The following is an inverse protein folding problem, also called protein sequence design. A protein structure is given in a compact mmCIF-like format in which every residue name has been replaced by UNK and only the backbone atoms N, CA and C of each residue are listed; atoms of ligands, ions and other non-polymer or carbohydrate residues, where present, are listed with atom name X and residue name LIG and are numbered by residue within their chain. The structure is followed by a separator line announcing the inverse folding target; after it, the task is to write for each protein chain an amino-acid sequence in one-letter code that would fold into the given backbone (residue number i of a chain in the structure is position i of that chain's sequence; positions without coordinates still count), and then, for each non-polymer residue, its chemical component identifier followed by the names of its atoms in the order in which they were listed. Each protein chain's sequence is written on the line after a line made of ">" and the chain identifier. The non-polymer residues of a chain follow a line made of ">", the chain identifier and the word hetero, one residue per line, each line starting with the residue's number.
data_IF_459968316524
#
_entry.id   IF_459968316524
#
_cell.length_a   1.000
_cell.length_b   1.000
_cell.length_c   1.000
_cell.angle_alpha   90.00
_cell.angle_beta   90.00
_cell.angle_gamma   90.00
#
_symmetry.space_group_name_H-M   'P 1'
#
loop_
_entity.id
_entity.type
_entity.pdbx_description
1 polymer ?
#
# COMPACT_ATOMS: atom_id res chain seq x y z
N UNK A 1 -27.69 16.99 -13.13
CA UNK A 1 -27.20 15.60 -12.13
C UNK A 1 -25.98 15.92 -12.79
N UNK A 2 -25.05 15.35 -11.40
CA UNK A 2 -23.80 15.00 -11.35
C UNK A 2 -23.77 13.56 -10.82
N UNK A 3 -22.42 12.99 -10.86
CA UNK A 3 -22.18 11.74 -10.64
C UNK A 3 -20.35 11.88 -10.82
N UNK A 4 -19.73 11.30 -9.78
CA UNK A 4 -18.60 10.57 -10.06
C UNK A 4 -18.45 9.42 -9.91
N UNK A 5 -16.91 8.64 -10.33
CA UNK A 5 -16.60 7.31 -10.85
C UNK A 5 -15.18 7.01 -10.35
N UNK A 6 -14.93 6.12 -9.45
CA UNK A 6 -13.91 5.58 -8.76
C UNK A 6 -13.47 4.36 -9.15
N UNK A 7 -12.34 3.85 -9.36
CA UNK A 7 -11.98 2.77 -10.21
C UNK A 7 -10.27 2.05 -9.46
N UNK A 8 -10.85 1.26 -9.02
CA UNK A 8 -9.31 0.08 -8.16
C UNK A 8 -9.00 -1.20 -9.51
N UNK A 9 -7.96 -1.01 -9.59
CA UNK A 9 -7.66 -2.32 -10.24
C UNK A 9 -6.22 -2.61 -10.14
N UNK A 10 -5.99 -4.23 -9.51
CA UNK A 10 -5.10 -4.74 -9.20
C UNK A 10 -3.78 -5.01 -10.45
N UNK A 11 -2.85 -4.81 -10.65
CA UNK A 11 -2.12 -5.16 -11.54
C UNK A 11 -1.01 -6.56 -11.34
N UNK A 12 -0.91 -6.81 -12.51
CA UNK A 12 -0.12 -8.05 -12.61
C UNK A 12 1.02 -8.23 -12.76
N UNK A 13 1.41 -7.46 -11.51
CA UNK A 13 3.05 -7.45 -11.81
C UNK A 13 3.73 -7.62 -10.28
N UNK A 14 3.32 -8.39 -9.91
CA UNK A 14 3.55 -8.40 -8.46
C UNK A 14 3.87 -7.37 -7.00
N UNK A 15 3.73 -7.71 -5.77
CA UNK A 15 4.11 -6.19 -5.00
C UNK A 15 4.73 -4.73 -5.37
N UNK A 16 4.30 -4.00 -5.04
CA UNK A 16 4.77 -2.75 -5.24
C UNK A 16 6.38 -1.89 -4.63
N UNK A 17 6.42 -2.62 -3.48
CA UNK A 17 7.61 -2.44 -2.34
C UNK A 17 8.40 -3.58 -2.28
N UNK A 18 8.52 -4.62 -2.96
CA UNK A 18 8.77 -5.94 -2.67
C UNK A 18 9.20 -6.63 -3.29
N UNK A 19 10.32 -8.04 -4.14
CA UNK A 19 10.22 -8.63 -4.88
C UNK A 19 10.00 -9.92 -4.14
N UNK A 20 8.54 -9.71 -3.40
CA UNK A 20 7.51 -11.10 -3.01
C UNK A 20 6.71 -10.86 -4.52
N UNK A 21 6.48 -12.22 -4.89
CA UNK A 21 5.33 -12.50 -5.97
C UNK A 21 4.16 -12.03 -5.35
N UNK A 22 3.03 -12.07 -6.37
CA UNK A 22 1.39 -11.80 -5.68
C UNK A 22 0.14 -12.84 -4.70
N UNK A 23 0.89 -14.21 -5.78
CA UNK A 23 0.76 -15.70 -5.16
C UNK A 23 1.04 -15.74 -3.73
N UNK A 24 -0.01 -16.35 -2.99
CA UNK A 24 -0.20 -17.19 -1.21
C UNK A 24 1.40 -17.88 -1.66
N UNK A 25 2.13 -17.90 -1.76
CA UNK A 25 3.23 -18.72 -1.32
C UNK A 25 4.71 -18.48 -0.09
N UNK A 26 3.87 -17.91 0.79
CA UNK A 26 4.99 -17.01 1.92
C UNK A 26 5.01 -18.02 3.12
N UNK A 27 5.77 -18.45 3.72
CA UNK A 27 5.78 -18.30 5.11
C UNK A 27 4.11 -18.04 6.07
N UNK A 28 3.60 -19.03 6.82
CA UNK A 28 2.38 -18.79 7.29
C UNK A 28 3.00 -18.43 8.61
N UNK A 29 3.31 -17.46 8.62
CA UNK A 29 3.19 -15.69 9.41
C UNK A 29 2.26 -15.19 10.06
N UNK A 30 1.95 -15.21 11.87
CA UNK A 30 1.28 -14.25 12.28
C UNK A 30 1.34 -13.45 13.37
N UNK A 31 1.11 -12.20 13.18
CA UNK A 31 1.87 -11.24 14.47
C UNK A 31 0.65 -10.12 14.56
N UNK A 32 1.12 -9.60 15.74
CA UNK A 32 -0.10 -8.20 15.84
C UNK A 32 0.22 -7.26 16.12
N UNK A 33 -0.13 -6.07 15.59
CA UNK A 33 0.12 -4.75 16.48
C UNK A 33 -0.69 -3.72 16.76
N UNK A 34 -0.67 -2.58 17.72
CA UNK A 34 -1.26 -1.69 17.35
C UNK A 34 -1.00 -0.23 17.22
N UNK A 35 -1.73 0.27 16.50
CA UNK A 35 -1.09 1.41 15.44
C UNK A 35 -1.85 2.49 16.23
N UNK A 36 -1.15 3.60 16.32
CA UNK A 36 -0.99 4.70 17.10
C UNK A 36 -1.39 5.90 16.27
N UNK A 37 -2.15 6.75 16.84
CA UNK A 37 -2.47 7.93 16.23
C UNK A 37 -1.16 9.45 16.24
N UNK A 38 -0.82 9.95 15.00
CA UNK A 38 -0.05 10.65 14.87
C UNK A 38 -1.07 12.26 15.05
N UNK A 39 -0.13 13.10 16.18
CA UNK A 39 -0.48 14.50 15.96
C UNK A 39 0.47 15.30 14.57
N UNK A 40 -0.78 16.17 14.32
CA UNK A 40 0.00 17.26 12.96
C UNK A 40 1.19 17.78 13.30
N UNK A 41 1.51 18.66 12.92
CA UNK A 41 2.12 19.84 13.15
C UNK A 41 2.11 20.84 14.34
N UNK A 42 0.75 20.97 14.40
CA UNK A 42 0.09 21.58 15.31
C UNK A 42 -0.92 20.76 16.34
N UNK A 43 -0.20 19.71 16.77
CA UNK A 43 -0.28 19.18 17.77
C UNK A 43 -2.15 18.41 17.80
N UNK A 44 -2.26 18.28 16.65
CA UNK A 44 -4.33 18.26 16.21
C UNK A 44 -4.45 16.34 16.33
N UNK A 45 -4.69 15.85 16.47
CA UNK A 45 -4.79 14.28 16.28
C UNK A 45 -6.18 13.91 15.16
N UNK A 46 -6.45 13.29 14.31
CA UNK A 46 -7.39 12.92 13.60
C UNK A 46 -8.51 12.23 14.36
N UNK A 47 -10.00 12.60 14.60
CA UNK A 47 -10.78 11.69 15.49
C UNK A 47 -10.81 10.66 15.00
N UNK A 48 -10.91 10.20 13.80
CA UNK A 48 -11.37 8.61 13.58
C UNK A 48 -9.81 7.96 13.75
N UNK A 49 -8.44 8.36 13.42
CA UNK A 49 -7.26 7.72 13.35
C UNK A 49 -7.15 7.44 15.45
N UNK A 50 -7.60 8.42 15.99
CA UNK A 50 -8.04 8.40 17.58
C UNK A 50 -8.04 7.28 17.87
N UNK A 51 -9.55 6.72 17.84
CA UNK A 51 -10.76 5.66 17.52
C UNK A 51 -10.40 4.99 17.75
N UNK A 52 -9.36 4.18 16.59
CA UNK A 52 -8.57 3.12 15.97
C UNK A 52 -7.29 2.98 16.42
N UNK A 53 -6.83 3.78 17.20
CA UNK A 53 -5.47 3.75 17.80
C UNK A 53 -5.89 2.84 18.98
N UNK A 54 -6.47 2.37 19.57
CA UNK A 54 -6.40 1.68 20.49
C UNK A 54 -6.20 0.14 20.31
N UNK A 55 -7.31 -0.25 19.06
CA UNK A 55 -7.12 -1.36 18.67
C UNK A 55 -5.91 -2.47 17.81
N UNK A 56 -6.25 -3.70 18.27
CA UNK A 56 -5.30 -4.58 18.47
C UNK A 56 -5.62 -5.02 16.63
N UNK A 57 -4.59 -5.03 16.36
CA UNK A 57 -4.52 -5.92 14.76
C UNK A 57 -3.56 -7.05 14.73
N UNK A 58 -4.52 -8.41 13.90
CA UNK A 58 -3.41 -9.60 14.12
C UNK A 58 -3.55 -9.37 12.40
N UNK A 59 -2.31 -9.62 11.59
CA UNK A 59 -1.67 -9.77 10.63
C UNK A 59 -1.25 -10.99 10.36
N UNK A 60 -1.77 -11.71 9.18
CA UNK A 60 -1.75 -13.38 8.65
C UNK A 60 -0.85 -13.02 7.33
N UNK A 61 0.65 -12.85 7.49
CA UNK A 61 1.15 -12.99 6.26
C UNK A 61 1.71 -14.25 5.47
N UNK A 62 0.71 -14.47 4.51
CA UNK A 62 0.62 -15.65 3.43
C UNK A 62 1.35 -15.79 2.40
N UNK A 63 1.82 -14.38 1.86
CA UNK A 63 1.58 -13.91 0.29
C UNK A 63 3.04 -13.40 0.37
N UNK A 64 4.10 -13.13 1.75
CA UNK A 64 5.50 -12.48 1.19
C UNK A 64 6.13 -13.40 2.02
N UNK A 65 7.44 -13.75 1.89
CA UNK A 65 8.27 -14.27 2.01
C UNK A 65 9.73 -13.18 2.39
N UNK A 66 9.47 -11.60 2.60
CA UNK A 66 10.06 -10.76 3.11
C UNK A 66 9.53 -10.10 4.00
N UNK A 67 10.42 -9.05 4.78
CA UNK A 67 10.47 -8.33 6.08
C UNK A 67 9.87 -6.85 5.50
N UNK A 68 9.50 -6.54 4.47
CA UNK A 68 8.62 -4.89 4.10
C UNK A 68 7.09 -4.67 4.73
N UNK A 69 6.51 -5.93 4.31
CA UNK A 69 4.99 -6.24 4.36
C UNK A 69 4.55 -6.49 5.98
N UNK A 70 5.72 -6.95 6.53
CA UNK A 70 5.62 -7.42 7.94
C UNK A 70 5.99 -6.01 8.72
N UNK A 71 6.43 -4.82 7.92
CA UNK A 71 7.17 -3.55 8.63
C UNK A 71 8.34 -3.78 9.50
N UNK A 72 9.55 -4.54 8.89
CA UNK A 72 10.26 -4.95 9.56
C UNK A 72 11.90 -4.57 8.76
N UNK A 73 11.75 -4.41 7.92
CA UNK A 73 12.46 -4.21 6.73
C UNK A 73 12.18 -2.53 6.33
N UNK A 74 12.80 -1.32 5.14
CA UNK A 74 12.41 -0.63 4.88
C UNK A 74 12.29 -1.16 3.10
N UNK A 75 10.90 -0.34 2.76
CA UNK A 75 10.52 -0.79 1.18
C UNK A 75 11.50 -0.66 0.31
N UNK A 76 11.37 -1.29 -1.11
CA UNK A 76 12.13 -1.63 -2.25
C UNK A 76 11.51 -1.16 -3.04
N UNK A 77 11.73 -0.01 -4.30
CA UNK A 77 10.94 0.10 -5.63
C UNK A 77 10.29 1.48 -5.10
N UNK A 78 9.32 1.90 -6.10
CA UNK A 78 8.53 0.99 -6.24
C UNK A 78 9.07 0.21 -7.37
N UNK A 79 7.80 -0.85 -7.73
CA UNK A 79 7.95 -1.97 -8.68
C UNK A 79 7.84 -1.28 -10.04
N UNK A 80 9.16 -1.45 -10.81
CA UNK A 80 8.98 -1.36 -12.45
C UNK A 80 8.16 -1.18 -13.33
N UNK A 81 7.73 -2.35 -12.92
CA UNK A 81 6.69 -3.05 -14.19
C UNK A 81 5.10 -2.32 -13.82
N UNK A 82 4.57 -2.17 -12.24
CA UNK A 82 3.84 -1.41 -11.98
C UNK A 82 3.63 -0.03 -12.13
N UNK A 83 4.91 0.67 -12.36
CA UNK A 83 4.99 1.97 -13.51
C UNK A 83 5.11 2.10 -14.62
N UNK A 84 5.07 1.21 -15.13
CA UNK A 84 5.25 1.08 -16.82
C UNK A 84 3.86 0.85 -17.38
N UNK A 85 2.99 -0.10 -16.54
CA UNK A 85 2.10 -0.32 -16.22
C UNK A 85 0.71 1.15 -16.19
N UNK A 86 1.45 2.16 -15.03
CA UNK A 86 0.70 3.25 -14.53
C UNK A 86 0.55 4.05 -15.59
N UNK A 87 1.72 4.12 -16.00
CA UNK A 87 2.51 5.22 -17.34
C UNK A 87 1.63 4.91 -18.68
N UNK A 88 1.58 3.48 -18.65
CA UNK A 88 0.49 2.91 -20.20
C UNK A 88 -0.68 3.48 -19.85
N UNK A 89 -1.56 3.29 -18.79
CA UNK A 89 -2.38 3.50 -18.50
C UNK A 89 -2.75 4.91 -18.70
N UNK A 90 -2.09 5.76 -17.98
CA UNK A 90 -2.23 7.10 -17.77
C UNK A 90 -1.92 7.75 -19.47
N UNK A 91 -1.10 7.17 -20.56
CA UNK A 91 -1.40 7.67 -21.97
C UNK A 91 -2.74 7.62 -22.26
N UNK A 92 -3.21 6.00 -22.07
CA UNK A 92 -4.77 5.54 -22.68
C UNK A 92 -5.36 6.56 -22.55
N UNK A 93 -5.71 6.81 -21.27
CA UNK A 93 -6.34 8.08 -20.84
C UNK A 93 -6.23 9.29 -20.78
N UNK A 94 -5.57 10.01 -21.72
CA UNK A 94 -4.79 11.08 -21.95
C UNK A 94 -4.95 12.04 -20.79
N UNK A 95 -4.10 11.36 -19.75
CA UNK A 95 -3.86 12.13 -18.52
C UNK A 95 -2.34 12.60 -18.55
N UNK A 96 -1.97 14.08 -17.80
CA UNK A 96 -0.91 14.59 -17.77
C UNK A 96 0.34 13.43 -17.01
N UNK A 97 1.16 13.31 -17.07
CA UNK A 97 2.39 12.20 -16.60
C UNK A 97 3.44 13.35 -15.81
N UNK A 98 3.63 12.98 -14.75
CA UNK A 98 4.75 13.54 -13.86
C UNK A 98 5.91 13.19 -14.46
N UNK A 99 7.07 13.96 -13.94
CA UNK A 99 8.19 14.03 -14.45
C UNK A 99 8.89 13.04 -13.66
N UNK A 100 9.19 13.32 -12.17
CA UNK A 100 9.18 12.39 -11.12
C UNK A 100 7.94 12.18 -10.52
N UNK A 101 8.22 10.91 -9.58
CA UNK A 101 7.44 10.01 -8.51
C UNK A 101 8.14 9.94 -7.48
#
# INVERSE_FOLDING_TARGET
>A
MKAGLEVHQQLDCGKLFCSCDSLESGSNQTFSRTLHATSSEMGIVDVAAQAEGIRKFTYHNRSCNCLVYADEEPPRGPNKNAIEIAVQFAKLTGAKIIEEV
#
